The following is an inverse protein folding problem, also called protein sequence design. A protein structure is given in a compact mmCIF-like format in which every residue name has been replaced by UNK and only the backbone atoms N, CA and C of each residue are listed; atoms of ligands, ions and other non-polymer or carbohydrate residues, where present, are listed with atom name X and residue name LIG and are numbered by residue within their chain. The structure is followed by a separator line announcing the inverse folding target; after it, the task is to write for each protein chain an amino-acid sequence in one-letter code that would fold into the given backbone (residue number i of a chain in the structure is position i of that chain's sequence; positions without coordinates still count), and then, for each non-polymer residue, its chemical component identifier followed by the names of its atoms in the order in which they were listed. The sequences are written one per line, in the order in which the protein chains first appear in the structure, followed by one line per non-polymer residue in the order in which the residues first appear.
data_IF_919635418504
#
_entry.id   IF_919635418504
#
_cell.length_a   1.000
_cell.length_b   1.000
_cell.length_c   1.000
_cell.angle_alpha   90.00
_cell.angle_beta   90.00
_cell.angle_gamma   90.00
#
_symmetry.space_group_name_H-M   'P 1'
#
loop_
_entity.id
_entity.type
_entity.pdbx_description
1 polymer ?
#
# COMPACT_ATOMS: atom_id res chain seq x y z
N UNK A 1 6.06 -1.25 19.95
CA UNK A 1 7.36 -0.41 19.53
C UNK A 1 6.58 0.15 18.26
N UNK A 2 7.56 0.85 17.36
CA UNK A 2 6.94 2.20 16.30
C UNK A 2 7.78 1.72 15.17
N UNK A 3 7.02 1.40 13.91
CA UNK A 3 8.09 1.39 12.36
C UNK A 3 7.88 1.76 11.69
N UNK A 4 8.35 1.34 10.55
CA UNK A 4 8.44 1.81 9.11
C UNK A 4 8.21 0.57 8.34
N UNK A 5 7.07 0.28 8.38
CA UNK A 5 6.55 -1.44 7.73
C UNK A 5 7.98 -2.18 7.52
N UNK A 6 7.76 -2.88 5.80
CA UNK A 6 8.52 -3.97 5.83
C UNK A 6 10.32 -3.58 5.93
N UNK A 7 10.81 -2.22 5.79
CA UNK A 7 11.81 -1.46 5.82
C UNK A 7 13.00 -2.15 7.08
N UNK A 8 12.12 -2.01 8.06
CA UNK A 8 12.10 -2.00 9.39
C UNK A 8 11.68 -3.77 9.99
N UNK A 9 10.83 -4.26 9.45
CA UNK A 9 10.56 -5.41 9.82
C UNK A 9 11.53 -6.75 9.27
N UNK A 10 11.52 -6.36 7.91
CA UNK A 10 12.92 -7.42 7.33
C UNK A 10 14.00 -7.57 8.19
N UNK A 11 15.09 -6.72 7.97
CA UNK A 11 16.24 -6.99 8.97
C UNK A 11 15.98 -7.36 10.84
N UNK A 12 14.76 -6.64 11.31
CA UNK A 12 14.23 -7.51 12.34
C UNK A 12 14.00 -9.42 12.44
N UNK A 13 13.75 -9.36 11.42
CA UNK A 13 13.70 -11.18 11.24
C UNK A 13 14.28 -11.59 10.65
N UNK A 14 15.40 -10.86 10.03
CA UNK A 14 16.88 -11.82 9.65
C UNK A 14 17.19 -12.04 11.08
N UNK A 15 17.39 -10.97 12.00
CA UNK A 15 17.83 -11.14 13.35
C UNK A 15 17.60 -12.20 14.00
N UNK A 16 16.32 -12.18 14.30
CA UNK A 16 14.93 -13.09 14.65
C UNK A 16 15.79 -14.55 14.36
N UNK A 17 15.13 -14.95 13.21
CA UNK A 17 15.52 -16.06 12.27
C UNK A 17 17.60 -16.62 13.00
N UNK A 18 18.32 -15.83 12.68
CA UNK A 18 19.39 -16.02 12.74
C UNK A 18 19.59 -16.44 14.76
N UNK A 19 19.15 -15.88 15.45
CA UNK A 19 19.20 -15.83 16.50
C UNK A 19 17.81 -16.34 17.48
N UNK A 20 17.20 -17.30 17.51
CA UNK A 20 15.46 -17.37 17.78
C UNK A 20 15.44 -16.94 19.34
N UNK A 21 16.79 -17.89 19.95
CA UNK A 21 16.43 -17.65 21.98
C UNK A 21 17.31 -16.44 22.24
N UNK A 22 17.69 -15.39 21.60
CA UNK A 22 18.76 -14.47 21.95
C UNK A 22 18.03 -13.29 23.08
N UNK A 23 16.90 -12.74 22.66
CA UNK A 23 16.45 -11.88 23.05
C UNK A 23 15.07 -11.97 23.83
N UNK A 24 14.68 -11.67 25.36
CA UNK A 24 12.88 -12.11 25.83
C UNK A 24 12.60 -10.82 24.85
N UNK A 25 11.14 -11.51 24.31
CA UNK A 25 10.00 -10.32 23.51
C UNK A 25 8.99 -10.69 24.52
N UNK A 26 8.80 -11.67 25.63
CA UNK A 26 7.54 -11.40 26.27
C UNK A 26 6.63 -9.86 26.85
N UNK A 27 7.43 -8.99 26.95
CA UNK A 27 7.11 -7.98 26.79
C UNK A 27 6.40 -7.14 25.50
N UNK A 28 6.31 -7.46 24.63
CA UNK A 28 6.44 -6.71 23.07
C UNK A 28 4.96 -7.20 23.15
N UNK A 29 3.78 -6.41 23.63
CA UNK A 29 2.54 -6.79 23.21
C UNK A 29 1.85 -5.81 21.83
N UNK A 30 2.49 -5.00 21.14
CA UNK A 30 2.37 -4.04 19.95
C UNK A 30 3.39 -3.91 19.48
N UNK A 31 3.24 -3.69 18.24
CA UNK A 31 3.96 -3.07 17.27
C UNK A 31 3.10 -1.86 15.82
N UNK A 32 2.99 -0.98 16.16
CA UNK A 32 2.63 0.03 15.17
C UNK A 32 3.12 -0.12 13.78
N UNK A 33 2.83 0.47 12.86
CA UNK A 33 3.65 0.96 11.76
C UNK A 33 2.80 1.87 11.18
N UNK A 34 3.15 2.73 10.09
CA UNK A 34 2.61 3.40 8.55
C UNK A 34 3.45 3.94 7.99
N UNK A 35 2.83 4.10 6.64
CA UNK A 35 3.80 5.21 5.69
C UNK A 35 3.96 4.46 4.34
N UNK A 36 4.14 3.09 4.54
CA UNK A 36 4.51 2.27 3.60
C UNK A 36 3.62 1.05 3.17
N UNK A 37 3.42 0.41 2.62
CA UNK A 37 2.79 -0.66 2.33
C UNK A 37 3.78 -1.94 3.36
N UNK A 38 3.01 -2.76 3.51
CA UNK A 38 3.40 -3.89 4.49
C UNK A 38 2.76 -5.29 4.69
N UNK A 39 3.91 -6.40 4.06
CA UNK A 39 3.48 -7.75 3.25
C UNK A 39 2.72 -8.27 4.34
N UNK A 40 1.45 -9.33 4.35
CA UNK A 40 1.06 -10.21 4.81
C UNK A 40 1.67 -11.22 5.62
N UNK A 41 2.90 -11.36 4.67
CA UNK A 41 3.69 -12.28 4.81
C UNK A 41 4.82 -12.12 6.14
N UNK A 42 4.93 -10.70 6.05
CA UNK A 42 6.27 -9.92 6.76
C UNK A 42 5.69 -10.13 8.10
N UNK A 43 4.08 -10.16 8.21
CA UNK A 43 3.49 -9.64 9.51
C UNK A 43 3.20 -11.23 10.18
N UNK A 44 3.06 -12.12 9.44
CA UNK A 44 2.94 -13.20 9.95
C UNK A 44 4.21 -13.18 10.56
N UNK A 45 5.49 -13.50 9.72
CA UNK A 45 6.40 -13.89 10.13
C UNK A 45 6.76 -13.26 11.49
N UNK A 46 6.62 -12.24 11.88
CA UNK A 46 6.98 -11.23 12.56
C UNK A 46 6.02 -12.24 14.36
N UNK A 47 4.86 -12.70 13.91
CA UNK A 47 4.30 -13.14 14.67
C UNK A 47 4.42 -14.49 15.23
N UNK A 48 4.93 -14.91 14.29
CA UNK A 48 5.67 -16.48 15.01
C UNK A 48 6.78 -16.55 15.81
N UNK A 49 7.77 -15.15 15.76
CA UNK A 49 8.47 -15.04 16.98
C UNK A 49 7.70 -14.47 18.12
N UNK A 50 7.17 -13.41 17.82
CA UNK A 50 6.11 -12.87 18.89
C UNK A 50 4.68 -12.77 19.00
N UNK A 51 4.57 -14.08 19.47
CA UNK A 51 2.60 -14.50 19.16
C UNK A 51 1.42 -14.22 20.27
N UNK A 52 2.17 -13.05 21.01
CA UNK A 52 1.34 -12.29 22.02
C UNK A 52 1.16 -10.82 21.30
N UNK A 53 1.72 -10.65 20.32
CA UNK A 53 1.55 -9.23 19.57
C UNK A 53 0.47 -8.98 19.03
N UNK A 54 -0.18 -7.93 19.18
CA UNK A 54 -0.64 -7.27 18.00
C UNK A 54 0.28 -6.29 16.70
N UNK A 55 0.27 -6.37 15.96
CA UNK A 55 0.40 -5.19 14.41
C UNK A 55 -0.64 -4.31 14.67
N UNK A 56 -0.64 -3.19 14.55
CA UNK A 56 -1.38 -2.08 13.96
C UNK A 56 -0.61 -1.32 12.91
N UNK A 57 -1.13 -1.61 11.67
CA UNK A 57 -0.68 -0.51 10.31
C UNK A 57 -2.07 0.58 10.02
N UNK A 58 -1.50 1.45 9.97
CA UNK A 58 -2.46 2.77 10.20
C UNK A 58 -1.87 3.43 8.53
N UNK A 59 -2.84 3.74 7.88
CA UNK A 59 -3.01 4.53 6.55
C UNK A 59 -3.78 6.12 6.97
N UNK A 60 -2.56 7.11 6.11
CA UNK A 60 -3.23 8.00 6.41
C UNK A 60 -2.19 9.18 5.97
N UNK A 61 -2.74 10.14 5.73
CA UNK A 61 -1.41 11.10 5.42
C UNK A 61 -1.40 12.66 5.94
N UNK A 62 -0.53 13.68 5.90
CA UNK A 62 -0.77 14.70 6.75
C UNK A 62 -1.92 15.48 6.88
N UNK A 63 -2.75 15.72 5.75
CA UNK A 63 -4.25 15.94 5.28
C UNK A 63 -5.36 15.64 5.71
N UNK A 64 -5.09 14.29 6.18
CA UNK A 64 -6.00 13.14 6.23
C UNK A 64 -5.93 12.23 7.39
N UNK A 65 -6.07 12.40 8.87
CA UNK A 65 -5.58 11.52 9.53
C UNK A 65 -6.81 10.66 9.55
N UNK A 66 -6.32 9.13 10.36
CA UNK A 66 -7.30 8.33 10.35
C UNK A 66 -7.93 7.74 9.16
N UNK A 67 -7.64 7.70 8.00
CA UNK A 67 -8.01 7.04 6.61
C UNK A 67 -8.52 5.77 6.49
N UNK A 68 -7.66 4.83 7.29
CA UNK A 68 -7.74 2.91 7.66
C UNK A 68 -6.87 2.56 8.29
N UNK A 69 -7.47 1.42 9.05
CA UNK A 69 -6.32 0.43 10.02
C UNK A 69 -6.49 -0.57 9.99
N UNK A 70 -5.42 -1.17 9.93
CA UNK A 70 -5.63 -3.02 10.18
C UNK A 70 -5.06 -2.91 11.11
N UNK A 71 -5.67 -4.32 11.70
CA UNK A 71 -4.88 -5.01 13.18
C UNK A 71 -4.39 -6.52 12.26
N UNK A 72 -3.46 -6.96 12.74
CA UNK A 72 -3.01 -8.66 12.83
C UNK A 72 -2.33 -9.09 14.38
N UNK A 73 -2.88 -10.39 14.39
CA UNK A 73 -2.35 -10.84 15.10
C UNK A 73 -1.95 -12.63 14.48
N UNK A 74 -2.06 -13.25 15.36
CA UNK A 74 -1.00 -14.41 15.41
C UNK A 74 -2.05 -15.47 14.47
N UNK A 75 -1.89 -15.94 13.21
CA UNK A 75 -3.24 -17.03 12.79
C UNK A 75 -4.10 -15.85 12.41
N UNK A 76 -4.39 -14.45 12.34
CA UNK A 76 -5.14 -13.75 11.58
C UNK A 76 -4.52 -12.18 11.22
N UNK A 77 -3.65 -12.27 10.53
CA UNK A 77 -3.12 -10.90 9.29
C UNK A 77 -4.03 -10.96 8.20
N UNK A 78 -4.37 -9.30 8.34
CA UNK A 78 -5.52 -8.98 7.14
C UNK A 78 -4.36 -9.17 5.55
N UNK A 79 -5.19 -9.56 4.41
CA UNK A 79 -4.35 -9.45 3.17
C UNK A 79 -3.56 -8.35 3.39
N UNK A 80 -2.48 -8.09 2.72
CA UNK A 80 -2.04 -6.57 2.69
C UNK A 80 -2.69 -5.75 1.79
N UNK A 81 -2.48 -4.05 2.22
CA UNK A 81 -3.36 -3.11 1.39
C UNK A 81 -4.43 -2.96 2.21
N UNK A 82 -4.82 -3.95 2.72
CA UNK A 82 -6.60 -4.40 3.21
C UNK A 82 -6.48 -3.51 5.10
N UNK A 83 -7.08 -2.46 4.88
CA UNK A 83 -7.81 -1.36 5.70
C UNK A 83 -9.04 -1.96 6.20
N UNK A 84 -9.71 -1.66 7.33
CA UNK A 84 -10.72 -0.99 7.83
C UNK A 84 -10.87 0.66 7.63
N UNK A 85 -11.98 0.57 6.98
CA UNK A 85 -12.27 2.86 6.68
C UNK A 85 -12.48 3.16 8.13
N UNK A 86 -11.52 4.39 8.30
CA UNK A 86 -12.27 5.00 9.29
C UNK A 86 -13.35 5.77 9.37
N UNK A 87 -13.79 6.18 10.43
CA UNK A 87 -15.14 6.50 10.65
C UNK A 87 -16.01 7.76 9.91
N UNK A 88 -14.63 8.75 9.22
CA UNK A 88 -15.14 9.27 8.15
C UNK A 88 -14.65 9.29 7.08
N UNK A 89 -14.17 8.15 6.51
CA UNK A 89 -13.10 7.90 5.39
C UNK A 89 -14.30 7.30 4.35
N UNK A 90 -14.97 7.72 3.35
CA UNK A 90 -15.05 6.86 2.10
C UNK A 90 -14.38 6.97 0.79
N UNK A 91 -14.68 6.24 0.07
CA UNK A 91 -14.41 6.33 -1.51
C UNK A 91 -15.28 6.94 -2.31
N UNK A 92 -14.52 7.70 -3.53
CA UNK A 92 -15.23 8.55 -4.28
C UNK A 92 -14.87 7.96 -5.59
N UNK A 93 -15.52 8.17 -6.70
CA UNK A 93 -15.25 7.81 -8.28
C UNK A 93 -15.20 9.42 -8.64
N UNK A 94 -14.07 9.67 -9.99
CA UNK A 94 -13.60 10.59 -10.37
C UNK A 94 -14.68 12.12 -10.84
N UNK A 95 -16.16 10.97 -10.91
CA UNK A 95 -17.20 11.97 -11.14
C UNK A 95 -17.94 12.11 -9.53
N UNK A 96 -17.71 11.98 -8.98
CA UNK A 96 -17.93 12.36 -7.08
C UNK A 96 -18.91 11.32 -6.51
N UNK A 97 -19.08 10.57 -7.24
CA UNK A 97 -19.99 9.29 -7.28
C UNK A 97 -19.41 8.25 -5.57
N UNK A 98 -20.35 8.09 -4.84
CA UNK A 98 -19.33 6.61 -3.81
C UNK A 98 -19.10 5.31 -4.02
N UNK A 99 -17.74 5.02 -4.40
CA UNK A 99 -17.71 3.49 -4.65
C UNK A 99 -18.51 2.53 -3.80
N UNK A 100 -19.58 1.50 -4.60
CA UNK A 100 -19.93 0.32 -3.67
C UNK A 100 -19.17 -0.66 -3.48
N UNK A 101 -19.70 -1.00 -2.25
CA UNK A 101 -18.70 -1.84 -1.85
C UNK A 101 -19.06 -3.30 -2.41
N UNK A 102 -18.04 -4.25 -2.87
CA UNK A 102 -17.67 -5.57 -3.57
C UNK A 102 -18.41 -4.85 -5.37
N UNK A 103 -18.58 -3.55 -5.70
CA UNK A 103 -18.38 -3.19 -7.45
C UNK A 103 -17.42 -3.75 -8.18
N UNK A 104 -15.80 -3.10 -7.22
CA UNK A 104 -15.04 -3.42 -8.10
C UNK A 104 -14.40 -2.27 -8.90
N UNK A 105 -15.26 -1.14 -8.58
CA UNK A 105 -15.08 0.00 -8.93
C UNK A 105 -13.99 0.89 -7.98
N UNK A 106 -12.89 1.57 -8.43
CA UNK A 106 -11.67 1.77 -8.17
C UNK A 106 -11.91 3.48 -7.95
N UNK A 107 -11.34 4.10 -6.53
CA UNK A 107 -12.11 5.86 -6.40
C UNK A 107 -10.65 6.48 -5.80
N UNK A 108 -10.92 7.61 -5.50
CA UNK A 108 -9.72 8.70 -4.64
C UNK A 108 -10.64 8.41 -2.76
N UNK A 109 -9.77 8.01 -2.21
CA UNK A 109 -10.14 8.01 -0.84
C UNK A 109 -10.15 9.17 0.03
N UNK A 110 -11.57 9.75 0.58
CA UNK A 110 -11.67 11.00 1.11
C UNK A 110 -12.08 10.53 2.36
N UNK A 111 -11.95 11.85 3.41
CA UNK A 111 -12.02 12.17 4.28
C UNK A 111 -12.86 13.32 4.87
N UNK A 112 -13.79 13.44 5.86
CA UNK A 112 -14.72 13.93 5.77
C UNK A 112 -14.56 14.66 7.52
N UNK A 113 -15.55 15.36 8.00
CA UNK A 113 -15.59 16.18 9.51
C UNK A 113 -14.23 16.87 9.66
N UNK A 114 -13.76 17.07 10.77
CA UNK A 114 -12.83 18.13 11.16
C UNK A 114 -11.59 17.64 10.43
N UNK A 115 -11.24 18.80 9.08
CA UNK A 115 -10.29 18.45 8.11
C UNK A 115 -9.89 19.85 8.16
N UNK A 116 -8.43 20.07 7.61
CA UNK A 116 -7.76 21.15 7.36
C UNK A 116 -8.27 22.43 6.51
N UNK A 117 -7.72 23.78 6.93
CA UNK A 117 -8.41 24.93 6.10
C UNK A 117 -8.08 24.88 4.78
N UNK A 118 -6.65 24.38 4.64
CA UNK A 118 -5.92 24.67 3.06
C UNK A 118 -4.34 24.28 3.43
N UNK A 119 -4.09 24.30 2.67
CA UNK A 119 -2.21 24.89 2.62
C UNK A 119 -2.21 26.46 2.70
N UNK A 120 -1.51 26.74 3.65
CA UNK A 120 -0.72 28.03 3.84
C UNK A 120 -0.41 28.75 1.88
N UNK A 121 -0.42 29.66 1.71
CA UNK A 121 -0.67 30.73 0.81
C UNK A 121 -0.49 29.67 -0.82
N UNK A 122 -1.07 28.38 -1.32
CA UNK A 122 -1.28 27.88 -1.58
C UNK A 122 -2.40 27.13 -2.24
N UNK A 123 -3.45 28.40 -2.72
CA UNK A 123 -4.93 27.96 -3.22
C UNK A 123 -5.28 26.91 -3.95
N UNK A 124 -4.05 26.71 -4.48
CA UNK A 124 -4.03 25.84 -6.30
C UNK A 124 -4.67 24.19 -5.78
N UNK A 125 -3.36 24.15 -4.96
CA UNK A 125 -3.20 22.86 -4.39
C UNK A 125 -4.36 22.48 -2.96
N UNK A 126 -4.86 23.61 -2.53
CA UNK A 126 -5.91 23.34 -1.42
C UNK A 126 -7.05 23.08 -2.13
N UNK A 127 -7.10 23.70 -3.76
CA UNK A 127 -8.41 23.32 -4.53
C UNK A 127 -8.19 22.19 -4.74
N UNK A 128 -7.69 22.08 -5.57
CA UNK A 128 -7.14 20.29 -5.76
C UNK A 128 -6.91 18.93 -4.58
N UNK A 129 -6.73 19.64 -3.48
CA UNK A 129 -6.99 18.73 -2.13
C UNK A 129 -8.50 18.35 -1.56
N UNK A 130 -9.14 19.63 -1.21
CA UNK A 130 -10.27 20.27 -0.27
C UNK A 130 -11.43 20.10 -1.20
N UNK A 131 -12.00 19.15 -1.74
CA UNK A 131 -12.78 19.33 -2.75
C UNK A 131 -14.26 18.93 -2.19
N UNK A 132 -15.52 19.65 -3.04
CA UNK A 132 -16.70 19.22 -3.04
C UNK A 132 -17.46 18.07 -3.42
N UNK A 133 -18.02 16.69 -2.25
CA UNK A 133 -18.67 16.13 -3.06
C UNK A 133 -20.13 15.84 -2.01
N UNK A 134 -21.14 15.87 -2.42
CA UNK A 134 -22.45 15.52 -1.82
C UNK A 134 -23.02 16.82 -1.20
N UNK A 135 -22.41 18.05 -1.54
CA UNK A 135 -22.75 19.06 -1.37
C UNK A 135 -21.72 19.61 0.12
N UNK A 136 -20.62 18.90 0.75
CA UNK A 136 -19.64 19.17 2.03
C UNK A 136 -18.22 18.68 1.25
N UNK A 137 -17.57 19.36 1.67
CA UNK A 137 -16.03 19.54 2.10
C UNK A 137 -15.65 18.17 2.10
N UNK A 138 -14.50 17.82 2.01
CA UNK A 138 -13.47 16.59 2.31
C UNK A 138 -11.85 17.17 1.67
N UNK A 139 -11.41 16.00 2.49
CA UNK A 139 -10.14 15.99 2.13
C UNK A 139 -9.58 14.88 1.19
N UNK A 140 -9.08 15.23 0.20
CA UNK A 140 -8.74 13.80 -0.72
C UNK A 140 -7.75 13.83 -1.31
N UNK A 141 -6.24 13.07 -0.22
CA UNK A 141 -4.56 13.31 -0.51
C UNK A 141 -4.66 12.65 -1.87
N UNK A 142 -5.24 12.48 -2.88
CA UNK A 142 -4.83 11.44 -3.93
C UNK A 142 -4.45 9.75 -3.95
N UNK A 143 -5.35 9.23 -2.65
CA UNK A 143 -4.76 8.15 -2.80
C UNK A 143 -6.13 7.15 -3.36
N UNK A 144 -5.85 6.33 -3.64
CA UNK A 144 -6.77 5.74 -4.87
C UNK A 144 -7.38 3.89 -3.81
N UNK A 145 -8.22 3.69 -3.99
CA UNK A 145 -8.75 2.51 -3.28
C UNK A 145 -9.89 1.52 -3.90
N UNK A 146 -10.07 1.02 -3.38
CA UNK A 146 -11.73 -0.29 -4.39
C UNK A 146 -12.25 -0.48 -2.46
N UNK A 147 -13.67 -0.53 -2.55
CA UNK A 147 -14.30 -0.85 -1.34
C UNK A 147 -14.59 -2.37 -1.43
N UNK A 148 -14.32 -3.55 -0.70
CA UNK A 148 -14.75 -4.88 -0.75
C UNK A 148 -15.36 -5.02 -0.12
N UNK A 149 -16.37 -5.98 -0.07
CA UNK A 149 -17.53 -6.67 -0.31
C UNK A 149 -17.84 -6.59 1.49
N UNK A 150 -16.32 -6.81 2.08
CA UNK A 150 -16.85 -6.65 3.65
C UNK A 150 -16.81 -5.22 3.83
N UNK A 151 -16.90 -4.32 3.09
CA UNK A 151 -16.78 -3.03 3.29
C UNK A 151 -15.16 -2.57 4.10
N UNK A 152 -14.19 -3.37 3.74
CA UNK A 152 -12.54 -3.28 4.16
C UNK A 152 -12.56 -2.40 2.65
N UNK A 153 -11.27 -1.25 2.88
CA UNK A 153 -10.52 -0.64 1.86
C UNK A 153 -9.64 -1.72 1.63
N UNK A 154 -9.63 -2.22 0.02
CA UNK A 154 -8.15 -2.54 -0.64
C UNK A 154 -7.25 -0.84 -1.00
N UNK A 155 -6.35 -0.60 -0.48
CA UNK A 155 -5.40 0.43 -1.11
C UNK A 155 -4.51 -0.17 -2.22
N UNK A 156 -4.69 0.65 -3.68
CA UNK A 156 -4.45 0.63 -4.35
C UNK A 156 -2.91 1.33 -4.86
N UNK A 157 -2.70 3.09 -3.99
CA UNK A 157 -1.97 3.38 -4.34
C UNK A 157 -2.13 5.21 -4.61
N UNK A 158 -1.19 5.57 -4.57
CA UNK A 158 -1.15 7.01 -5.26
C UNK A 158 -1.30 7.38 -6.24
N UNK A 159 -2.46 7.99 -7.16
CA UNK A 159 -2.88 8.58 -8.46
C UNK A 159 -1.37 8.99 -8.78
N UNK A 160 -1.07 10.31 -8.16
CA UNK A 160 0.44 10.61 -8.88
C UNK A 160 1.69 9.70 -9.89
N UNK A 161 1.71 8.59 -9.33
CA UNK A 161 2.83 7.57 -9.13
C UNK A 161 2.35 6.31 -10.15
N UNK A 162 0.86 6.38 -10.26
CA UNK A 162 -0.15 5.60 -11.41
C UNK A 162 0.44 5.47 -13.00
N UNK A 163 0.69 4.89 -13.14
CA UNK A 163 1.58 4.53 -14.95
C UNK A 163 0.24 4.21 -15.24
N UNK A 164 0.07 5.00 -16.61
CA UNK A 164 -1.38 4.94 -17.72
C UNK A 164 -0.18 4.59 -19.05
N UNK A 165 -0.88 2.61 -18.88
CA UNK A 165 -1.02 2.26 -20.20
C UNK A 165 -1.65 1.55 -20.71
N UNK A 166 -1.82 1.90 -22.03
CA UNK A 166 -3.21 1.86 -23.34
C UNK A 166 -4.51 2.69 -22.59
N UNK A 167 -4.63 3.01 -21.53
CA UNK A 167 -6.15 3.50 -21.12
C UNK A 167 -6.36 3.38 -19.76
N UNK A 168 -5.37 2.22 -19.51
CA UNK A 168 -5.54 1.32 -18.40
C UNK A 168 -5.08 1.93 -16.55
N UNK A 169 -5.25 2.76 -15.90
CA UNK A 169 -4.55 2.99 -14.70
C UNK A 169 -3.85 1.72 -13.93
N UNK A 170 -2.61 1.76 -13.60
CA UNK A 170 -1.84 0.87 -13.01
C UNK A 170 -0.69 1.13 -11.96
N UNK A 171 -0.63 0.47 -10.86
CA UNK A 171 -0.77 1.17 -9.46
C UNK A 171 0.70 0.85 -9.20
N UNK A 172 1.93 0.94 -9.26
CA UNK A 172 2.97 0.61 -9.08
C UNK A 172 3.27 -0.32 -7.60
N UNK A 173 3.03 -0.14 -7.09
CA UNK A 173 2.51 -1.06 -5.44
C UNK A 173 2.04 -2.56 -5.66
N UNK A 174 0.98 -2.35 -6.69
CA UNK A 174 0.13 -3.45 -6.55
C UNK A 174 1.44 -4.54 -7.65
N UNK A 175 1.86 -4.12 -8.72
CA UNK A 175 3.37 -4.47 -9.37
C UNK A 175 3.85 -5.34 -8.59
N UNK A 176 4.68 -4.62 -7.83
CA UNK A 176 5.66 -4.53 -7.01
C UNK A 176 5.48 -5.77 -6.04
N UNK A 177 4.00 -6.21 -5.15
CA UNK A 177 3.46 -6.55 -4.41
C UNK A 177 4.03 -7.79 -4.93
N UNK A 178 2.88 -8.06 -6.46
CA UNK A 178 2.98 -9.12 -6.61
C UNK A 178 4.42 -9.70 -7.43
N UNK A 179 5.25 -9.17 -7.83
CA UNK A 179 6.55 -9.23 -7.98
C UNK A 179 7.42 -10.09 -7.14
N UNK A 180 7.39 -9.18 -5.87
CA UNK A 180 7.91 -10.00 -4.60
C UNK A 180 7.46 -11.16 -4.19
N UNK A 181 6.17 -11.83 -4.39
CA UNK A 181 5.88 -13.01 -4.56
C UNK A 181 6.74 -14.38 -4.88
N UNK A 182 7.52 -13.80 -6.08
CA UNK A 182 8.64 -14.46 -6.53
C UNK A 182 9.67 -15.09 -5.40
N UNK A 183 10.11 -16.25 -4.95
CA UNK A 183 10.72 -16.67 -4.10
C UNK A 183 12.46 -15.92 -4.54
N UNK A 184 12.64 -15.91 -5.60
CA UNK A 184 14.22 -15.29 -6.09
C UNK A 184 14.16 -13.49 -5.68
N UNK A 185 12.69 -13.09 -5.38
CA UNK A 185 12.96 -11.32 -5.32
C UNK A 185 13.08 -11.09 -3.76
N UNK A 186 14.03 -10.27 -3.98
CA UNK A 186 13.86 -9.75 -2.29
C UNK A 186 13.31 -8.39 -2.46
N UNK A 187 13.09 -7.40 -2.85
CA UNK A 187 12.49 -6.09 -3.74
C UNK A 187 12.18 -5.57 -4.57
N UNK A 188 11.66 -5.03 -5.02
CA UNK A 188 10.91 -4.66 -6.63
C UNK A 188 10.50 -3.15 -6.85
N UNK A 189 10.75 -2.05 -7.37
CA UNK A 189 10.29 -1.28 -7.35
C UNK A 189 9.95 -1.11 -9.48
N UNK A 190 8.45 -0.55 -9.33
CA UNK A 190 7.77 -0.73 -10.51
C UNK A 190 7.83 1.02 -11.06
N UNK A 191 7.90 1.46 -12.42
CA UNK A 191 7.82 2.39 -13.00
C UNK A 191 7.48 2.73 -14.44
N UNK A 192 6.24 3.74 -14.89
CA UNK A 192 6.01 3.67 -15.90
C UNK A 192 7.58 4.72 -16.76
N UNK A 193 7.76 3.95 -18.40
CA UNK A 193 8.63 4.42 -18.93
C UNK A 193 7.72 4.93 -20.17
N UNK A 194 8.23 5.99 -20.86
CA UNK A 194 7.42 6.32 -22.46
C UNK A 194 7.44 5.39 -23.47
N UNK A 195 6.13 5.07 -23.58
CA UNK A 195 6.08 4.19 -24.56
C UNK A 195 4.89 4.78 -25.73
N UNK A 196 5.72 4.82 -27.18
CA UNK A 196 4.79 5.01 -28.04
C UNK A 196 3.24 4.75 -28.59
N UNK A 197 3.29 3.79 -28.38
CA UNK A 197 2.06 3.17 -28.85
C UNK A 197 1.21 3.00 -27.22
N UNK A 198 1.49 2.71 -26.40
CA UNK A 198 0.47 2.78 -25.26
C UNK A 198 0.63 3.87 -24.19
N UNK A 199 1.24 4.76 -24.62
CA UNK A 199 1.68 6.52 -23.82
C UNK A 199 2.60 5.32 -22.83
N UNK A 200 2.37 4.84 -21.81
CA UNK A 200 3.18 4.34 -21.23
C UNK A 200 3.52 3.00 -21.06
N UNK A 201 4.55 2.45 -20.45
CA UNK A 201 5.16 0.87 -20.44
C UNK A 201 5.47 0.73 -19.26
N UNK A 202 4.92 -0.93 -18.08
CA UNK A 202 5.43 -0.81 -16.68
C UNK A 202 7.00 -1.47 -16.97
N UNK A 203 7.96 -0.48 -16.35
CA UNK A 203 9.28 -1.36 -16.05
C UNK A 203 9.25 -1.57 -14.90
N UNK A 204 9.96 -3.05 -14.33
CA UNK A 204 10.14 -3.63 -12.78
C UNK A 204 11.64 -3.63 -12.67
N UNK A 205 12.18 -2.61 -11.68
CA UNK A 205 13.44 -3.07 -11.38
C UNK A 205 13.36 -4.02 -10.22
N UNK A 206 14.00 -5.14 -10.30
CA UNK A 206 14.23 -5.85 -8.98
C UNK A 206 15.53 -6.34 -8.29
N UNK A 207 15.18 -6.43 -6.93
CA UNK A 207 16.71 -6.85 -6.44
C UNK A 207 16.61 -8.32 -5.92
N UNK A 208 17.36 -8.97 -6.70
CA UNK A 208 17.79 -10.75 -6.11
C UNK A 208 17.83 -11.38 -4.80
N UNK A 209 17.42 -12.19 -4.42
CA UNK A 209 17.68 -12.86 -3.32
C UNK A 209 19.09 -13.36 -3.29
N UNK A 210 19.97 -13.04 -1.85
CA UNK A 210 21.45 -13.29 -1.96
C UNK A 210 21.54 -14.81 -2.40
N UNK A 211 22.32 -15.04 -3.54
CA UNK A 211 22.84 -16.21 -4.53
C UNK A 211 21.62 -16.49 -5.60
N UNK A 212 20.61 -15.84 -5.49
CA UNK A 212 19.60 -16.25 -6.61
C UNK A 212 19.69 -15.67 -7.84
N UNK A 213 19.18 -16.01 -9.04
CA UNK A 213 18.91 -15.32 -9.98
C UNK A 213 17.64 -14.79 -10.59
N UNK A 214 16.75 -14.08 -10.59
CA UNK A 214 15.96 -13.04 -11.08
C UNK A 214 15.43 -14.33 -12.51
N UNK A 215 14.14 -14.69 -12.80
CA UNK A 215 14.44 -15.11 -14.43
C UNK A 215 13.57 -13.87 -15.36
N UNK A 216 14.12 -13.62 -16.24
CA UNK A 216 13.58 -12.61 -16.96
C UNK A 216 12.24 -12.46 -17.72
N UNK A 217 11.02 -13.59 -17.10
CA UNK A 217 9.84 -13.79 -17.40
C UNK A 217 9.28 -13.63 -16.05
N UNK A 218 8.82 -12.98 -15.34
CA UNK A 218 7.66 -13.16 -14.46
C UNK A 218 6.30 -13.51 -14.86
N UNK A 219 5.91 -14.41 -14.47
CA UNK A 219 4.46 -14.53 -15.63
C UNK A 219 3.01 -13.54 -14.73
N UNK A 220 3.14 -12.30 -15.09
CA UNK A 220 2.04 -11.39 -14.61
C UNK A 220 0.86 -12.08 -15.18
N UNK A 221 -0.69 -11.59 -14.35
CA UNK A 221 -2.02 -11.78 -15.60
C UNK A 221 -2.01 -10.06 -15.90
N UNK A 222 -1.12 -8.89 -15.54
CA UNK A 222 -0.60 -7.79 -15.80
C UNK A 222 -0.51 -8.22 -17.76
N UNK A 223 -1.04 -7.00 -18.68
CA UNK A 223 -0.56 -7.21 -19.97
C UNK A 223 0.48 -5.92 -20.14
N UNK A 224 1.63 -5.96 -20.73
CA UNK A 224 2.35 -5.20 -21.18
C UNK A 224 3.30 -4.72 -19.87
N UNK A 225 3.88 -5.62 -18.96
CA UNK A 225 4.92 -5.33 -18.33
C UNK A 225 6.56 -6.05 -18.78
N UNK A 226 7.12 -5.31 -18.84
CA UNK A 226 8.42 -5.57 -18.94
C UNK A 226 9.62 -5.61 -17.68
N UNK A 227 9.90 -7.12 -17.37
CA UNK A 227 10.77 -6.69 -16.49
C UNK A 227 11.77 -6.80 -16.97
N UNK A 228 12.95 -5.55 -16.79
CA UNK A 228 14.01 -5.08 -16.74
C UNK A 228 15.21 -4.73 -15.47
N UNK A 229 15.74 -6.01 -15.64
CA UNK A 229 17.08 -5.53 -14.90
C UNK A 229 16.95 -5.76 -13.20
N UNK A 230 17.98 -6.53 -13.02
CA UNK A 230 18.84 -7.27 -11.47
C UNK A 230 19.38 -5.81 -11.39
N UNK A 231 19.75 -5.41 -10.08
CA UNK A 231 20.47 -5.11 -9.56
C UNK A 231 21.28 -5.07 -8.88
N UNK A 232 22.55 -5.80 -9.40
CA UNK A 232 23.43 -6.61 -7.67
C UNK A 232 24.04 -5.62 -7.17
#
# INVERSE_FOLDING_TARGET
IVIVGQAFAGPMLESLDANPTRWNLSSVVQMGSSGVMWSQENKNALLEHIPQMLITDSFGSSEAVGMGMSVAAKGAAPKTAQFALGPNCVVFTEDGKRVQAGSGESGLVAVGGAIPVGYYKDEVKTAQTFRQFEGRRWTVPGDWAEVNEDGTLHLLGRGSVCINTGGEKVFPEEVEEMVKTHSSVRDAVAVGIPDTRFGETICVVVEAEPGETVPVIISTPLRNVHVVFEIT
#
